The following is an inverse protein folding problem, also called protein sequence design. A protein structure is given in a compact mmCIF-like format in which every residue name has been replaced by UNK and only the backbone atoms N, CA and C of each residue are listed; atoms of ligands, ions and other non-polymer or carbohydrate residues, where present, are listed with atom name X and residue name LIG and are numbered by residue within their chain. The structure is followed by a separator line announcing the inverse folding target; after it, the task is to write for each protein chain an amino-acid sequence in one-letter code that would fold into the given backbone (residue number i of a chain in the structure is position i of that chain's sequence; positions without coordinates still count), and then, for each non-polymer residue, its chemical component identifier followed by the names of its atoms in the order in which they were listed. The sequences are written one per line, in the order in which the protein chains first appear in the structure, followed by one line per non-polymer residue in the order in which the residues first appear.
data_IF_589514020488
#
_entry.id   IF_589514020488
#
_cell.length_a   1.000
_cell.length_b   1.000
_cell.length_c   1.000
_cell.angle_alpha   90.00
_cell.angle_beta   90.00
_cell.angle_gamma   90.00
#
_symmetry.space_group_name_H-M   'P 1'
#
loop_
_entity.id
_entity.type
_entity.pdbx_description
1 polymer ?
#
# COMPACT_ATOMS: atom_id res chain seq x y z
N UNK A 1 -16.38 -11.33 8.71
CA UNK A 1 -17.85 -10.74 8.29
C UNK A 1 -17.40 -9.55 9.27
N UNK A 2 -16.76 -9.23 10.16
CA UNK A 2 -16.42 -8.20 11.24
C UNK A 2 -14.90 -7.43 10.41
N UNK A 3 -14.39 -8.53 10.27
CA UNK A 3 -12.77 -8.00 9.55
C UNK A 3 -13.06 -7.10 8.35
N UNK A 4 -13.91 -7.79 6.94
CA UNK A 4 -14.86 -7.33 6.19
C UNK A 4 -15.09 -5.87 6.39
N UNK A 5 -15.86 -5.44 7.54
CA UNK A 5 -16.04 -4.13 7.22
C UNK A 5 -15.29 -2.92 8.01
N UNK A 6 -14.23 -3.53 9.07
CA UNK A 6 -13.53 -2.54 9.08
C UNK A 6 -12.64 -2.24 7.97
N UNK A 7 -12.15 -3.13 7.40
CA UNK A 7 -11.33 -2.84 6.01
C UNK A 7 -11.71 -2.19 5.09
N UNK A 8 -12.79 -2.20 4.83
CA UNK A 8 -14.05 -1.28 3.81
C UNK A 8 -13.87 0.14 4.34
N UNK A 9 -13.99 0.11 5.64
CA UNK A 9 -14.47 1.53 6.36
C UNK A 9 -12.88 2.20 6.92
N UNK A 10 -12.29 1.68 7.00
CA UNK A 10 -10.65 2.30 6.92
C UNK A 10 -10.16 2.98 5.55
N UNK A 11 -10.40 1.74 4.46
CA UNK A 11 -10.02 2.25 2.90
C UNK A 11 -10.53 2.99 2.30
N UNK A 12 -12.01 3.30 2.66
CA UNK A 12 -12.96 4.30 2.45
C UNK A 12 -12.49 5.91 2.80
N UNK A 13 -11.71 5.80 4.46
CA UNK A 13 -11.60 7.40 5.05
C UNK A 13 -10.12 7.52 4.63
N UNK A 14 -9.24 6.38 3.52
CA UNK A 14 -7.96 7.31 3.20
C UNK A 14 -8.42 8.21 1.28
N UNK A 15 -7.37 8.32 1.32
CA UNK A 15 -7.17 9.19 0.31
C UNK A 15 -7.04 8.48 -0.92
N UNK A 16 -7.46 8.70 -2.23
CA UNK A 16 -7.52 8.27 -3.27
C UNK A 16 -6.00 7.42 -3.86
N UNK A 17 -5.13 8.46 -3.35
CA UNK A 17 -3.65 7.84 -3.40
C UNK A 17 -3.20 6.74 -2.99
N UNK A 18 -3.72 6.67 -1.31
CA UNK A 18 -3.19 5.31 -0.39
C UNK A 18 -4.40 4.30 -0.90
N UNK A 19 -5.77 4.41 -1.05
CA UNK A 19 -6.60 3.25 -1.57
C UNK A 19 -6.08 2.88 -2.69
N UNK A 20 -5.71 3.20 -3.77
CA UNK A 20 -4.88 2.81 -5.11
C UNK A 20 -3.92 2.17 -4.76
N UNK A 21 -2.82 2.64 -3.57
CA UNK A 21 -1.81 1.81 -3.39
C UNK A 21 -1.95 0.84 -2.84
N UNK A 22 -2.89 0.25 -1.52
CA UNK A 22 -3.09 -0.57 -0.96
C UNK A 22 -3.81 -1.68 -1.67
N UNK A 23 -4.87 -1.42 -2.91
CA UNK A 23 -5.24 -2.07 -4.10
C UNK A 23 -4.47 -2.86 -4.60
N UNK A 24 -3.54 -2.10 -5.23
CA UNK A 24 -2.64 -2.67 -6.12
C UNK A 24 -1.35 -3.66 -5.67
N UNK A 25 -0.99 -3.12 -4.10
CA UNK A 25 0.10 -3.97 -3.70
C UNK A 25 -0.52 -5.13 -2.73
N UNK A 26 -2.28 -5.31 -2.64
CA UNK A 26 -3.19 -6.43 -2.23
C UNK A 26 -2.70 -7.77 -2.58
N UNK A 27 -2.14 -7.78 -3.74
CA UNK A 27 -2.00 -8.96 -4.47
C UNK A 27 -0.49 -9.86 -3.76
N UNK A 28 0.02 -8.82 -2.97
CA UNK A 28 1.77 -9.04 -1.95
C UNK A 28 1.41 -9.62 -0.60
N UNK A 29 1.36 -10.75 -0.31
CA UNK A 29 1.25 -11.22 1.32
C UNK A 29 2.31 -10.40 2.00
N UNK A 30 3.24 -9.78 1.93
CA UNK A 30 4.19 -8.85 2.61
C UNK A 30 4.84 -7.68 1.28
N UNK A 31 4.28 -6.75 2.25
CA UNK A 31 4.49 -5.36 1.59
C UNK A 31 5.97 -4.94 1.95
N UNK A 32 6.74 -4.83 0.99
CA UNK A 32 8.46 -4.06 1.03
C UNK A 32 7.90 -3.07 -0.15
N UNK A 33 8.95 -2.25 0.28
CA UNK A 33 9.07 -0.55 -0.73
C UNK A 33 9.33 -1.20 -2.27
N UNK A 34 10.55 -2.32 -2.23
CA UNK A 34 10.61 -3.00 -3.39
C UNK A 34 9.58 -3.63 -4.21
N UNK A 35 9.05 -3.97 -3.21
CA UNK A 35 7.92 -4.82 -3.88
C UNK A 35 6.84 -3.91 -4.61
N UNK A 36 6.42 -3.21 -3.53
CA UNK A 36 5.26 -2.19 -3.85
C UNK A 36 5.58 -1.19 -5.14
N UNK A 37 6.67 -1.36 -5.66
CA UNK A 37 7.33 -0.14 -6.38
C UNK A 37 6.97 -1.22 -7.97
N UNK A 38 7.71 -2.49 -7.54
CA UNK A 38 8.25 -3.05 -8.67
C UNK A 38 6.46 -3.27 -9.25
N UNK A 39 5.46 -3.66 -8.14
CA UNK A 39 3.86 -4.24 -8.54
C UNK A 39 3.56 -2.42 -9.16
N UNK A 40 3.85 -1.47 -8.64
CA UNK A 40 3.34 -0.59 -9.20
C UNK A 40 3.45 0.19 -10.24
N UNK A 41 4.64 0.03 -10.67
CA UNK A 41 5.58 0.35 -11.75
C UNK A 41 6.16 -0.53 -12.85
N UNK A 42 6.20 -1.72 -12.24
CA UNK A 42 6.80 -2.59 -13.15
C UNK A 42 8.23 -2.97 -12.76
N UNK A 43 9.09 -4.39 -13.23
CA UNK A 43 11.01 -4.13 -13.23
C UNK A 43 11.30 -2.80 -13.61
N UNK A 44 11.65 -1.30 -13.03
CA UNK A 44 12.34 -0.61 -13.03
C UNK A 44 13.66 -0.95 -12.85
N UNK A 45 14.25 -0.13 -13.75
CA UNK A 45 15.90 -0.43 -13.54
C UNK A 45 16.52 0.59 -12.71
N UNK A 46 15.49 1.66 -12.31
CA UNK A 46 16.06 2.72 -11.08
C UNK A 46 15.26 1.98 -9.88
N UNK A 47 15.94 1.88 -8.96
CA UNK A 47 15.40 2.16 -7.51
C UNK A 47 14.24 2.94 -7.24
N UNK A 48 13.16 3.49 -7.22
CA UNK A 48 12.22 4.14 -6.76
C UNK A 48 12.14 3.52 -5.40
N UNK A 49 12.09 5.16 -4.48
CA UNK A 49 11.66 5.28 -2.90
C UNK A 49 10.40 5.10 -2.36
N UNK A 50 9.88 5.58 -3.94
CA UNK A 50 8.21 5.75 -3.54
C UNK A 50 7.04 5.08 -2.60
N UNK A 51 7.88 3.26 -3.06
CA UNK A 51 7.16 1.99 -2.25
C UNK A 51 7.75 2.57 -0.41
N UNK A 52 8.60 2.90 -0.23
CA UNK A 52 9.08 2.68 0.90
C UNK A 52 8.19 3.90 1.77
N UNK A 53 8.42 4.87 1.14
CA UNK A 53 7.95 6.15 1.88
C UNK A 53 5.91 5.98 1.90
N UNK A 54 5.82 5.37 0.79
CA UNK A 54 4.00 5.46 1.12
C UNK A 54 3.72 4.43 2.25
N UNK A 55 5.05 3.27 2.64
CA UNK A 55 4.75 2.32 3.75
C UNK A 55 5.06 2.98 5.21
N UNK A 56 6.52 3.97 5.07
CA UNK A 56 6.17 5.04 6.31
C UNK A 56 5.44 5.62 6.62
N UNK A 57 4.53 6.44 5.40
CA UNK A 57 3.29 6.92 6.20
C UNK A 57 2.10 5.99 6.33
N UNK A 58 1.93 4.63 6.37
CA UNK A 58 0.36 3.62 6.89
C UNK A 58 1.24 3.51 7.85
N UNK A 59 2.53 3.26 7.93
CA UNK A 59 3.26 2.53 9.64
C UNK A 59 2.36 3.55 10.36
N UNK A 60 3.28 4.69 10.26
CA UNK A 60 2.77 6.35 10.62
C UNK A 60 1.28 6.27 11.18
N UNK A 61 0.83 6.07 10.40
CA UNK A 61 -1.02 5.95 10.38
C UNK A 61 -1.80 5.17 11.25
N UNK A 62 -0.99 3.80 11.92
CA UNK A 62 -1.50 3.00 12.18
C UNK A 62 -2.39 1.69 11.50
N UNK A 63 -2.04 2.09 10.05
CA UNK A 63 -2.63 1.19 9.16
C UNK A 63 -2.33 -0.39 8.97
N UNK A 64 -0.73 -0.42 9.90
CA UNK A 64 -0.38 -1.57 9.83
C UNK A 64 0.30 -1.96 11.22
#
# INVERSE_FOLDING_TARGET
YVLDYLVEEVLEQQSESVQAFLLRTSILDRLSGPLCDAVRFGVVETPSTAGQEILEYLERSNLF
#
